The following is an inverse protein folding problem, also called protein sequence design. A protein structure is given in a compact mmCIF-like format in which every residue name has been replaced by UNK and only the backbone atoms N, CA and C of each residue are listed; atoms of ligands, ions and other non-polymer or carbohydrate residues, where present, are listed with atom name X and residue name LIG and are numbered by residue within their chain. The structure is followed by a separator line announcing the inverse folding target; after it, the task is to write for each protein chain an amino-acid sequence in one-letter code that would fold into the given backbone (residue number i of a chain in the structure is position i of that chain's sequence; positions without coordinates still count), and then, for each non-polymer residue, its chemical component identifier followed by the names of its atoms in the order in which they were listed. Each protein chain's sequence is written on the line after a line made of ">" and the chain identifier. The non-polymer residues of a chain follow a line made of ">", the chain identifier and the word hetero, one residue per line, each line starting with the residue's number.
data_IF_901206898068
#
_entry.id   IF_901206898068
#
_cell.length_a   1.000
_cell.length_b   1.000
_cell.length_c   1.000
_cell.angle_alpha   90.00
_cell.angle_beta   90.00
_cell.angle_gamma   90.00
#
_symmetry.space_group_name_H-M   'P 1'
#
loop_
_entity.id
_entity.type
_entity.pdbx_description
1 polymer ?
#
# COMPACT_ATOMS: atom_id res chain seq x y z
N UNK A 1 -25.38 32.12 0.06
CA UNK A 1 -26.17 32.45 1.27
C UNK A 1 -25.61 33.23 2.07
N UNK A 2 -26.66 33.92 2.75
CA UNK A 2 -26.14 34.95 3.93
C UNK A 2 -25.40 33.75 5.00
N UNK A 3 -24.89 34.52 5.94
CA UNK A 3 -23.90 34.12 7.01
C UNK A 3 -24.95 32.95 8.28
N UNK A 4 -25.89 33.81 7.63
CA UNK A 4 -27.31 33.43 9.38
C UNK A 4 -27.62 32.55 8.36
N UNK A 5 -27.63 32.35 7.32
CA UNK A 5 -28.20 30.22 6.68
C UNK A 5 -27.30 29.26 7.48
N UNK A 6 -25.65 29.48 7.85
CA UNK A 6 -25.19 28.56 7.94
C UNK A 6 -24.51 27.92 9.01
N UNK A 7 -25.19 26.61 9.49
CA UNK A 7 -24.97 26.19 10.73
C UNK A 7 -23.37 24.87 10.41
N UNK A 8 -22.51 25.34 11.56
CA UNK A 8 -21.91 24.76 12.07
C UNK A 8 -21.68 23.02 12.38
N UNK A 9 -21.19 22.19 11.55
CA UNK A 9 -21.42 20.64 11.96
C UNK A 9 -20.76 20.03 12.83
N UNK A 10 -19.82 20.76 12.83
CA UNK A 10 -18.54 20.28 13.55
C UNK A 10 -17.08 20.96 13.39
N UNK A 11 -16.80 21.18 14.77
CA UNK A 11 -15.12 21.58 14.54
C UNK A 11 -14.06 20.48 15.20
N UNK A 12 -13.34 20.66 14.87
CA UNK A 12 -12.42 19.54 15.57
C UNK A 12 -10.98 19.98 15.38
N UNK A 13 -10.01 19.71 16.27
CA UNK A 13 -8.80 20.49 16.69
C UNK A 13 -8.07 19.07 16.64
N UNK A 14 -7.15 18.64 16.16
CA UNK A 14 -6.18 17.92 16.16
C UNK A 14 -4.63 18.14 15.74
N UNK A 15 -3.61 17.66 16.57
CA UNK A 15 -2.15 17.30 15.88
C UNK A 15 -1.83 16.33 15.81
N UNK A 16 -2.03 16.14 14.16
CA UNK A 16 -1.12 15.29 13.48
C UNK A 16 0.70 15.29 14.08
N UNK A 17 0.66 13.94 13.86
CA UNK A 17 2.23 13.34 14.28
C UNK A 17 2.90 12.54 12.86
N UNK A 18 3.82 11.97 12.71
CA UNK A 18 4.29 11.36 12.15
C UNK A 18 5.44 10.38 12.48
N UNK A 19 5.11 9.28 12.96
CA UNK A 19 5.59 8.44 14.20
C UNK A 19 5.35 6.57 13.42
N UNK A 20 6.17 5.61 13.38
CA UNK A 20 6.16 4.32 13.34
C UNK A 20 6.64 3.82 14.78
N UNK A 21 5.54 3.00 14.76
CA UNK A 21 5.69 1.83 16.24
C UNK A 21 7.47 1.33 16.22
N UNK A 22 7.97 0.88 17.38
CA UNK A 22 9.54 0.37 16.75
C UNK A 22 9.21 -1.38 16.55
N UNK A 23 7.87 -1.71 17.09
CA UNK A 23 7.63 -3.51 17.15
C UNK A 23 6.36 -3.20 16.76
N UNK A 24 5.63 -4.56 16.05
CA UNK A 24 4.66 -4.18 15.17
C UNK A 24 4.02 -5.93 15.62
N UNK A 25 4.42 -6.65 15.78
CA UNK A 25 4.09 -8.25 16.31
C UNK A 25 4.88 -8.57 17.41
N UNK A 26 4.47 -9.05 18.75
CA UNK A 26 5.03 -9.69 19.78
C UNK A 26 3.77 -10.82 20.30
N UNK A 27 4.59 -12.23 19.95
CA UNK A 27 4.09 -13.16 20.03
C UNK A 27 2.61 -12.90 19.62
N UNK A 28 1.48 -13.05 20.13
CA UNK A 28 0.24 -12.74 19.35
C UNK A 28 -0.56 -11.75 19.49
N UNK A 29 -0.01 -10.93 19.97
CA UNK A 29 -0.58 -9.12 19.80
C UNK A 29 0.49 -8.54 18.93
N UNK A 30 -0.51 -8.13 18.04
CA UNK A 30 -0.47 -6.98 16.31
C UNK A 30 -0.24 -5.73 16.97
N UNK A 31 -0.23 -4.64 15.90
CA UNK A 31 -0.59 -3.32 15.84
C UNK A 31 -1.06 -3.21 14.56
N UNK A 32 -1.91 -2.41 14.02
CA UNK A 32 -1.51 -1.69 12.57
C UNK A 32 -2.70 -0.49 12.66
N UNK A 33 -3.09 0.05 11.60
CA UNK A 33 -3.38 1.37 11.14
C UNK A 33 -2.68 2.38 12.31
N UNK A 34 -3.24 3.51 12.84
CA UNK A 34 -3.09 4.59 13.93
C UNK A 34 -2.43 3.94 14.98
N UNK A 35 -2.44 3.16 15.19
CA UNK A 35 -1.53 2.23 16.95
C UNK A 35 -0.18 2.11 16.07
N UNK A 36 0.17 1.16 15.16
CA UNK A 36 1.13 1.18 14.26
C UNK A 36 1.83 2.38 13.67
N UNK A 37 1.31 3.01 13.24
CA UNK A 37 1.84 4.57 12.64
C UNK A 37 0.88 5.82 12.38
N UNK A 38 1.43 6.92 12.55
CA UNK A 38 0.84 7.83 12.35
C UNK A 38 1.09 8.92 11.05
N UNK A 39 0.40 9.13 10.47
CA UNK A 39 0.36 9.54 8.70
C UNK A 39 -0.12 11.29 8.95
N UNK A 40 0.66 12.16 8.58
CA UNK A 40 0.45 13.24 8.23
C UNK A 40 -0.72 13.59 7.51
N UNK A 41 -1.67 14.14 7.40
CA UNK A 41 -2.95 14.22 6.65
C UNK A 41 -2.93 14.90 5.23
N UNK A 42 -1.60 15.31 4.28
CA UNK A 42 -1.23 16.10 3.42
C UNK A 42 -1.66 14.98 2.28
N UNK A 43 -1.95 13.47 2.16
CA UNK A 43 -1.94 12.70 1.11
C UNK A 43 -3.01 11.87 1.37
N UNK A 44 -4.10 12.13 2.40
CA UNK A 44 -5.31 11.02 2.74
C UNK A 44 -4.95 9.88 2.75
N UNK A 45 -3.88 9.41 3.07
CA UNK A 45 -3.34 8.17 3.07
C UNK A 45 -3.77 7.25 4.48
N UNK A 46 -4.04 7.99 5.83
CA UNK A 46 -4.18 7.10 7.17
C UNK A 46 -4.61 6.04 7.11
N UNK A 47 -6.30 6.03 6.60
CA UNK A 47 -7.15 5.03 6.75
C UNK A 47 -6.99 3.65 5.72
N UNK A 48 -6.55 4.40 4.14
CA UNK A 48 -5.94 3.75 3.51
C UNK A 48 -5.05 2.69 3.79
N UNK A 49 -4.17 3.69 4.61
CA UNK A 49 -3.08 2.24 5.12
C UNK A 49 -3.14 1.47 5.88
N UNK A 50 -3.88 1.99 6.98
CA UNK A 50 -4.61 1.01 8.04
C UNK A 50 -5.61 -0.25 7.29
N UNK A 51 -6.30 0.01 6.79
CA UNK A 51 -6.90 -0.96 5.48
C UNK A 51 -6.10 -1.59 4.90
N UNK A 52 -4.81 -1.47 4.19
CA UNK A 52 -4.06 -2.44 3.51
C UNK A 52 -3.33 -3.17 4.69
N UNK A 53 -3.13 -2.69 5.94
CA UNK A 53 -2.55 -3.16 6.78
C UNK A 53 -3.09 -4.35 7.63
N UNK A 54 -4.67 -4.41 7.68
CA UNK A 54 -5.32 -5.39 7.83
C UNK A 54 -5.71 -6.27 6.86
N UNK A 55 -5.44 -5.95 5.78
CA UNK A 55 -5.73 -6.79 4.01
C UNK A 55 -4.94 -7.34 4.45
N UNK A 56 -3.53 -7.27 4.65
CA UNK A 56 -1.93 -7.77 4.42
C UNK A 56 -2.03 -8.89 5.94
N UNK A 57 -2.83 -8.54 7.46
CA UNK A 57 -2.47 -9.37 7.90
C UNK A 57 -3.38 -10.81 8.22
N UNK A 58 -4.62 -10.18 7.85
CA UNK A 58 -6.12 -11.19 7.91
C UNK A 58 -5.84 -12.49 7.37
N UNK A 59 -5.13 -12.46 5.86
CA UNK A 59 -5.06 -14.52 5.18
C UNK A 59 -3.33 -14.81 5.64
N UNK A 60 -2.50 -13.82 6.04
CA UNK A 60 -1.84 -14.48 7.10
C UNK A 60 -1.59 -15.47 8.37
N UNK A 61 -3.22 -15.15 9.33
CA UNK A 61 -3.31 -14.76 10.14
C UNK A 61 -4.37 -16.15 10.01
N UNK A 62 -5.27 -16.22 8.95
CA UNK A 62 -6.01 -17.07 8.38
C UNK A 62 -5.47 -18.61 8.06
N UNK A 63 -4.21 -18.38 7.46
CA UNK A 63 -3.38 -19.33 7.02
C UNK A 63 -2.53 -19.87 8.31
N UNK A 64 -2.35 -19.43 9.10
CA UNK A 64 -1.35 -20.19 10.23
C UNK A 64 -2.29 -20.50 11.03
N UNK A 65 -3.74 -19.90 11.43
CA UNK A 65 -4.66 -20.60 12.27
C UNK A 65 -5.50 -21.73 11.75
N UNK A 66 -5.27 -22.41 10.28
CA UNK A 66 -5.85 -23.45 9.71
C UNK A 66 -4.83 -24.38 9.48
N UNK A 67 -3.27 -24.04 9.69
CA UNK A 67 -2.15 -25.00 9.73
C UNK A 67 -1.82 -24.42 8.47
N UNK A 68 -2.05 -24.23 7.38
CA UNK A 68 -1.72 -24.15 6.26
C UNK A 68 -0.47 -23.30 5.79
N UNK A 69 0.05 -21.97 6.53
CA UNK A 69 0.97 -21.37 6.58
C UNK A 69 1.78 -21.43 8.24
N UNK A 70 3.32 -21.55 7.69
CA UNK A 70 3.34 -21.59 8.79
C UNK A 70 3.84 -20.60 10.00
N UNK A 71 3.98 -20.42 11.33
CA UNK A 71 3.85 -19.16 11.62
C UNK A 71 4.99 -18.06 11.62
N UNK A 72 6.43 -18.20 10.93
CA UNK A 72 7.11 -17.15 10.74
C UNK A 72 6.51 -16.17 9.61
N UNK A 73 5.38 -17.09 8.43
CA UNK A 73 4.68 -16.08 7.88
C UNK A 73 4.24 -14.54 8.76
N UNK A 74 4.04 -15.16 9.72
CA UNK A 74 3.20 -13.47 10.50
C UNK A 74 4.56 -12.32 10.73
N UNK A 75 5.73 -12.90 10.73
CA UNK A 75 6.92 -12.02 11.01
C UNK A 75 6.81 -11.33 9.66
N UNK A 76 6.31 -11.88 8.21
CA UNK A 76 6.46 -10.77 7.08
C UNK A 76 5.50 -9.85 7.52
N UNK A 77 4.20 -9.79 8.05
CA UNK A 77 3.53 -8.46 8.36
C UNK A 77 4.34 -7.07 8.57
N UNK A 78 5.07 -7.52 9.48
CA UNK A 78 6.07 -6.29 9.94
C UNK A 78 7.02 -5.93 8.82
N UNK A 79 7.61 -6.97 8.27
CA UNK A 79 9.01 -6.50 7.06
C UNK A 79 8.21 -5.99 5.86
N UNK A 80 7.09 -6.33 5.57
CA UNK A 80 6.36 -5.93 4.45
C UNK A 80 5.62 -4.49 5.03
N UNK A 81 4.90 -4.29 5.56
CA UNK A 81 4.04 -3.26 5.94
C UNK A 81 5.09 -2.07 6.51
N UNK A 82 5.61 -1.78 7.92
CA UNK A 82 6.49 -1.23 8.44
C UNK A 82 7.42 -0.24 7.46
N UNK A 83 8.17 -0.81 6.15
CA UNK A 83 8.80 0.15 5.14
C UNK A 83 8.09 1.08 4.27
N UNK A 84 6.79 0.53 4.27
CA UNK A 84 5.84 0.41 3.26
C UNK A 84 5.09 1.89 3.95
N UNK A 85 4.67 1.52 4.87
CA UNK A 85 4.14 3.17 5.76
C UNK A 85 5.15 4.18 5.67
N UNK A 86 6.16 3.97 6.46
CA UNK A 86 7.41 4.74 6.22
C UNK A 86 7.92 5.40 4.49
N UNK A 87 7.13 4.98 3.77
CA UNK A 87 7.46 5.24 2.25
C UNK A 87 6.45 6.35 2.48
N UNK A 88 5.24 5.86 2.77
CA UNK A 88 4.11 6.83 2.32
C UNK A 88 4.10 8.19 3.64
N UNK A 89 4.23 8.26 4.97
CA UNK A 89 4.69 9.19 5.87
C UNK A 89 5.80 10.06 5.10
N UNK A 90 6.95 9.45 4.94
CA UNK A 90 7.86 10.50 4.03
C UNK A 90 7.54 11.12 2.52
N UNK A 91 6.53 10.68 1.76
CA UNK A 91 6.30 11.15 0.81
C UNK A 91 4.82 12.43 1.28
N UNK A 92 3.88 11.82 2.84
CA UNK A 92 3.25 12.64 3.36
C UNK A 92 4.11 14.03 3.67
N UNK A 93 4.98 13.74 4.69
CA UNK A 93 5.85 15.00 5.01
C UNK A 93 6.36 15.71 3.83
N UNK A 94 7.04 14.81 2.86
CA UNK A 94 7.75 15.56 1.30
C UNK A 94 6.77 16.94 1.05
N UNK A 95 5.13 16.27 0.80
CA UNK A 95 3.99 17.12 0.44
C UNK A 95 3.87 18.13 1.25
N UNK A 96 3.58 18.03 2.62
CA UNK A 96 2.90 18.86 3.57
C UNK A 96 4.33 19.88 3.75
N UNK A 97 5.76 19.53 3.59
CA UNK A 97 6.61 20.63 3.87
C UNK A 97 6.71 21.82 2.14
N UNK A 98 6.32 20.77 1.28
CA UNK A 98 5.69 21.80 0.01
C UNK A 98 4.80 23.34 0.08
N UNK A 99 3.59 22.77 0.88
CA UNK A 99 2.41 23.05 1.01
C UNK A 99 2.82 24.48 2.30
N UNK A 100 3.18 24.13 3.12
CA UNK A 100 3.33 24.68 4.48
C UNK A 100 4.74 25.82 4.95
N UNK A 101 6.06 24.95 4.56
CA UNK A 101 6.83 25.50 3.96
C UNK A 101 7.03 26.77 3.41
N UNK A 102 6.65 27.62 3.49
CA UNK A 102 6.15 28.83 2.91
C UNK A 102 6.36 30.46 3.77
N UNK A 103 8.34 30.69 3.13
CA UNK A 103 8.77 32.44 3.53
C UNK A 103 8.98 31.95 1.98
N UNK A 104 9.67 33.40 1.75
CA UNK A 104 10.06 33.97 0.31
C UNK A 104 10.99 33.17 -0.48
N UNK A 105 11.68 32.26 -0.13
CA UNK A 105 12.21 31.98 -0.46
C UNK A 105 11.69 30.01 -1.13
N UNK A 106 10.97 29.43 -0.02
CA UNK A 106 10.18 28.46 -0.42
C UNK A 106 8.44 28.83 -1.84
N UNK A 107 8.53 30.07 -1.43
CA UNK A 107 7.29 30.91 -2.75
C UNK A 107 7.57 31.00 -3.96
N UNK A 108 9.29 31.06 -4.04
CA UNK A 108 10.11 31.44 -5.44
C UNK A 108 10.61 29.85 -5.54
N UNK A 109 10.96 28.85 -4.82
CA UNK A 109 11.10 27.77 -5.46
C UNK A 109 9.58 26.90 -6.43
N UNK A 110 8.59 27.08 -5.49
CA UNK A 110 7.34 26.91 -5.64
C UNK A 110 7.08 27.35 -7.16
N UNK A 111 7.19 28.67 -7.82
CA UNK A 111 6.91 29.46 -8.67
C UNK A 111 7.92 29.25 -9.86
N UNK A 112 9.10 28.52 -9.56
CA UNK A 112 9.96 28.03 -10.55
C UNK A 112 9.95 26.62 -10.56
N UNK A 113 9.19 25.34 -10.13
CA UNK A 113 9.49 24.38 -9.82
C UNK A 113 8.27 23.81 -10.28
N UNK A 114 6.74 24.43 -10.07
CA UNK A 114 5.82 23.74 -9.96
C UNK A 114 5.17 24.00 -11.85
N UNK A 115 5.49 25.31 -12.62
CA UNK A 115 5.41 25.21 -13.47
C UNK A 115 6.47 24.86 -14.25
N UNK A 116 6.89 24.03 -13.82
CA UNK A 116 8.07 22.95 -14.62
C UNK A 116 8.34 21.98 -14.73
N UNK A 117 7.58 21.64 -13.31
CA UNK A 117 7.21 19.76 -13.29
C UNK A 117 6.43 19.29 -14.75
N UNK A 118 5.54 19.68 -15.32
CA UNK A 118 5.12 19.09 -16.42
C UNK A 118 6.07 19.12 -17.43
N UNK A 119 7.56 19.04 -17.52
CA UNK A 119 7.98 19.03 -18.64
C UNK A 119 9.02 17.84 -17.98
N UNK A 120 8.84 17.47 -16.66
CA UNK A 120 9.78 15.70 -16.83
C UNK A 120 8.49 14.48 -16.77
N UNK A 121 9.22 13.95 -17.96
CA UNK A 121 8.28 12.75 -18.41
C UNK A 121 8.29 11.76 -17.23
N UNK A 122 6.65 11.38 -17.16
CA UNK A 122 5.93 10.81 -16.06
C UNK A 122 5.75 11.20 -14.76
N UNK A 123 6.21 12.39 -14.19
CA UNK A 123 5.37 13.33 -13.43
C UNK A 123 4.26 13.09 -13.29
N UNK A 124 3.28 13.52 -14.38
CA UNK A 124 1.52 13.72 -14.62
C UNK A 124 1.70 12.39 -14.17
N UNK A 125 1.95 11.26 -14.68
CA UNK A 125 1.57 9.82 -13.94
C UNK A 125 2.03 9.45 -13.11
N UNK A 126 2.94 10.24 -12.25
CA UNK A 126 3.28 9.56 -11.03
C UNK A 126 2.51 10.61 -9.86
N UNK A 127 1.92 11.76 -10.29
CA UNK A 127 0.87 12.60 -9.34
C UNK A 127 -0.71 11.67 -9.28
N UNK A 128 -0.58 11.54 -10.60
CA UNK A 128 -2.31 10.96 -10.35
C UNK A 128 -2.11 9.45 -10.36
N UNK A 129 -1.03 8.32 -10.06
CA UNK A 129 -1.26 7.27 -9.77
C UNK A 129 -1.16 7.07 -8.06
N UNK A 130 -2.19 6.86 -7.94
CA UNK A 130 -2.60 6.23 -6.68
C UNK A 130 -1.62 4.81 -6.30
N UNK A 131 -0.62 4.84 -6.92
CA UNK A 131 0.17 3.47 -6.73
C UNK A 131 1.15 3.40 -5.76
N UNK A 132 0.86 2.87 -4.88
CA UNK A 132 1.85 2.77 -3.40
C UNK A 132 2.93 1.55 -3.91
N UNK A 133 3.83 1.81 -3.05
CA UNK A 133 4.83 1.42 -3.18
C UNK A 133 5.02 -0.15 -3.10
N UNK A 134 5.63 -0.79 -3.77
CA UNK A 134 6.12 -2.56 -3.75
C UNK A 134 6.15 -2.56 -2.35
N UNK A 135 5.95 -3.83 -2.27
CA UNK A 135 6.25 -4.38 -0.57
C UNK A 135 7.82 -5.09 -0.73
N UNK A 136 8.30 -4.51 0.09
CA UNK A 136 9.99 -5.35 1.11
C UNK A 136 9.98 -6.87 0.50
N UNK A 137 10.93 -7.10 0.34
CA UNK A 137 11.59 -8.50 -0.37
C UNK A 137 11.27 -9.32 1.53
N UNK A 138 10.11 -10.53 1.48
CA UNK A 138 9.91 -11.47 2.58
C UNK A 138 10.17 -13.08 1.97
N UNK A 139 9.42 -13.60 3.22
CA UNK A 139 9.61 -15.17 2.75
C UNK A 139 8.15 -15.44 1.60
N UNK A 140 7.82 -14.43 1.42
CA UNK A 140 6.07 -14.49 0.38
C UNK A 140 6.55 -13.79 -0.97
N UNK A 141 7.59 -12.08 -0.96
CA UNK A 141 8.03 -11.94 -1.43
C UNK A 141 9.35 -12.42 -2.37
N UNK A 142 9.53 -12.89 -2.92
CA UNK A 142 10.82 -12.80 -3.68
C UNK A 142 11.52 -12.28 -5.14
N UNK A 143 12.21 -11.49 -4.76
CA UNK A 143 12.92 -10.18 -5.26
C UNK A 143 14.13 -11.35 -6.03
N UNK A 144 13.63 -11.43 -7.76
CA UNK A 144 14.58 -11.84 -8.39
C UNK A 144 15.22 -10.61 -9.59
N UNK A 145 16.67 -10.74 -9.53
CA UNK A 145 17.25 -9.72 -10.95
C UNK A 145 16.37 -9.57 -12.16
N UNK A 146 15.58 -10.24 -12.96
CA UNK A 146 14.99 -10.53 -14.10
C UNK A 146 13.42 -10.03 -13.38
N UNK A 147 13.47 -10.04 -12.23
CA UNK A 147 11.71 -10.37 -11.98
C UNK A 147 11.21 -8.67 -10.96
N UNK A 148 12.36 -7.93 -10.86
CA UNK A 148 12.25 -6.63 -9.94
C UNK A 148 10.81 -5.61 -10.02
N UNK A 149 10.93 -5.51 -11.36
CA UNK A 149 9.76 -4.54 -11.95
C UNK A 149 8.37 -5.11 -11.49
N UNK A 150 7.98 -6.24 -11.08
CA UNK A 150 6.52 -6.46 -10.63
C UNK A 150 6.31 -7.17 -9.34
N UNK A 151 6.85 -7.88 -8.76
CA UNK A 151 7.32 -8.53 -7.32
C UNK A 151 6.65 -7.54 -6.13
N UNK A 152 5.74 -7.97 -5.25
CA UNK A 152 5.42 -7.21 -4.33
C UNK A 152 4.80 -6.05 -4.50
N UNK A 153 4.27 -5.56 -6.18
CA UNK A 153 3.59 -4.23 -6.59
C UNK A 153 1.72 -5.24 -6.48
N UNK A 154 1.29 -4.24 -6.55
CA UNK A 154 -0.17 -5.12 -6.92
C UNK A 154 -0.13 -5.22 -8.44
N UNK A 155 -0.97 -6.66 -8.19
CA UNK A 155 -1.62 -7.11 -9.54
C UNK A 155 -2.55 -5.74 -9.98
N UNK A 156 -2.12 -5.59 -11.48
CA UNK A 156 -2.99 -5.32 -12.15
C UNK A 156 -4.13 -5.65 -12.42
N UNK A 157 -5.51 -4.97 -12.46
CA UNK A 157 -6.53 -5.41 -12.32
C UNK A 157 -7.48 -5.26 -13.66
N UNK A 158 -6.90 -6.03 -14.89
CA UNK A 158 -6.92 -5.77 -16.23
C UNK A 158 -8.54 -6.62 -16.53
N UNK A 159 -9.26 -5.42 -17.60
CA UNK A 159 -10.88 -6.11 -18.05
C UNK A 159 -10.50 -7.48 -19.11
N UNK A 160 -10.61 -8.16 -18.75
CA UNK A 160 -9.94 -9.69 -19.33
C UNK A 160 -11.50 -9.67 -20.83
N UNK A 161 -10.75 -10.54 -22.09
CA UNK A 161 -11.66 -10.69 -23.05
C UNK A 161 -13.35 -10.93 -22.77
N UNK A 162 -13.94 -11.45 -21.57
CA UNK A 162 -14.78 -12.23 -21.14
C UNK A 162 -15.32 -10.53 -20.35
N UNK A 163 -15.01 -9.54 -20.60
CA UNK A 163 -15.73 -7.99 -20.11
C UNK A 163 -15.55 -8.27 -18.84
N UNK A 164 -15.08 -9.23 -17.77
CA UNK A 164 -15.02 -8.95 -16.48
C UNK A 164 -13.76 -8.87 -15.74
N UNK A 165 -13.75 -8.07 -14.35
CA UNK A 165 -12.48 -7.94 -14.20
C UNK A 165 -11.18 -8.87 -13.68
N UNK A 166 -10.09 -9.29 -13.79
CA UNK A 166 -9.29 -10.10 -13.32
C UNK A 166 -9.44 -10.74 -11.91
N UNK A 167 -9.63 -10.12 -10.87
CA UNK A 167 -10.08 -9.72 -9.77
C UNK A 167 -11.22 -10.81 -9.19
N UNK A 168 -12.02 -10.42 -10.12
CA UNK A 168 -13.60 -11.11 -10.27
C UNK A 168 -13.36 -12.80 -10.52
N UNK A 169 -12.59 -12.89 -11.67
CA UNK A 169 -12.54 -14.34 -11.51
C UNK A 169 -11.43 -14.94 -11.38
N UNK A 170 -10.60 -14.21 -10.64
CA UNK A 170 -9.19 -15.26 -9.48
C UNK A 170 -10.15 -15.32 -8.41
N UNK A 171 -10.84 -14.35 -7.66
CA UNK A 171 -11.26 -14.12 -6.51
C UNK A 171 -10.57 -14.48 -5.70
N UNK A 172 -10.82 -14.95 -4.16
CA UNK A 172 -10.20 -14.10 -2.69
C UNK A 172 -8.59 -15.38 -2.49
N UNK A 173 -8.63 -15.98 -3.44
CA UNK A 173 -7.58 -17.27 -3.09
C UNK A 173 -5.94 -16.72 -3.66
N UNK A 174 -4.98 -17.59 -3.64
CA UNK A 174 -3.80 -17.50 -4.50
C UNK A 174 -3.99 -18.32 -5.98
N UNK A 175 -3.97 -17.19 -7.10
CA UNK A 175 -3.58 -17.81 -8.49
C UNK A 175 -1.95 -17.66 -9.12
N UNK A 176 -2.35 -18.47 -10.01
CA UNK A 176 -1.14 -18.53 -10.83
C UNK A 176 -1.39 -18.00 -12.24
N UNK A 177 -1.28 -16.87 -12.54
CA UNK A 177 -0.57 -16.42 -13.74
C UNK A 177 0.07 -16.78 -14.72
N UNK A 178 0.27 -17.66 -15.96
CA UNK A 178 1.17 -17.91 -16.61
C UNK A 178 0.52 -17.77 -18.44
N UNK A 179 1.34 -17.32 -18.83
CA UNK A 179 1.08 -17.54 -20.62
C UNK A 179 1.00 -18.89 -21.30
N UNK A 180 1.93 -19.30 -20.30
CA UNK A 180 2.31 -20.63 -21.10
C UNK A 180 1.16 -21.93 -19.88
N UNK A 181 0.77 -22.86 -21.09
CA UNK A 181 -0.25 -23.57 -20.49
C UNK A 181 0.31 -24.81 -19.29
N UNK A 182 -0.02 -24.86 -17.75
CA UNK A 182 0.90 -25.81 -17.27
C UNK A 182 1.00 -26.95 -17.49
N UNK A 183 2.30 -28.05 -17.80
CA UNK A 183 1.98 -29.01 -17.49
C UNK A 183 1.51 -30.14 -16.27
N UNK A 184 1.87 -31.40 -16.97
CA UNK A 184 1.03 -32.35 -16.04
C UNK A 184 1.28 -32.20 -14.36
N UNK A 185 2.50 -31.98 -14.58
CA UNK A 185 3.15 -32.10 -12.78
C UNK A 185 3.02 -31.08 -12.68
N UNK A 186 2.72 -29.99 -13.00
CA UNK A 186 2.82 -28.24 -12.46
C UNK A 186 1.18 -28.60 -12.17
N UNK A 187 0.67 -28.55 -12.79
CA UNK A 187 -1.16 -28.86 -12.45
C UNK A 187 -1.01 -29.61 -11.03
N UNK A 188 -0.48 -30.79 -11.07
CA UNK A 188 -0.52 -31.48 -9.93
C UNK A 188 -0.14 -31.33 -8.77
N UNK A 189 0.80 -30.40 -9.11
CA UNK A 189 1.77 -29.57 -7.66
C UNK A 189 0.70 -28.30 -7.06
N UNK A 190 0.08 -27.58 -8.23
CA UNK A 190 -1.00 -26.79 -7.90
C UNK A 190 -1.87 -27.25 -6.97
N UNK A 191 -2.70 -28.18 -7.77
CA UNK A 191 -3.94 -29.23 -6.99
C UNK A 191 -3.22 -29.27 -5.23
N UNK A 192 -2.48 -29.98 -5.34
CA UNK A 192 -1.47 -30.45 -3.99
C UNK A 192 -1.58 -29.33 -2.99
N UNK A 193 -1.32 -28.16 -3.68
CA UNK A 193 -0.94 -27.11 -2.80
C UNK A 193 -2.54 -26.00 -2.67
N UNK A 194 -3.10 -26.39 -3.03
CA UNK A 194 -4.65 -26.17 -3.15
C UNK A 194 -5.20 -24.71 -3.59
N UNK A 195 -6.13 -24.38 -3.79
CA UNK A 195 -6.76 -23.36 -3.40
C UNK A 195 -6.79 -22.77 -1.80
N UNK A 196 -5.92 -21.84 -1.98
CA UNK A 196 -6.33 -21.43 -0.22
C UNK A 196 -7.45 -20.27 -0.37
#
# INVERSE_FOLDING_TARGET
>A
MPADELSVVRVAEYTFRAAVADTWRQGNVFVLGDAAHLTPPFIGQGMGAGIRDAANLAWKLAGVLTGNLPDTVLDTYEQERKPHARAMIGLALTVGWSMTAGGRFGNAVRGAVVPRLHLVPGMRSRLTTSRTPALHRSALVHKTLSGWRRTGALCPNAILPTGERLDAVLGRGFALITTETPNSGQREQLRRRGPW
#
